data_IF_919512724131
#
_entry.id   IF_919512724131
#
_cell.length_a   1.000
_cell.length_b   1.000
_cell.length_c   1.000
_cell.angle_alpha   90.00
_cell.angle_beta   90.00
_cell.angle_gamma   90.00
#
_symmetry.space_group_name_H-M   'P 1'
#
loop_
_entity.id
_entity.type
_entity.pdbx_description
1 polymer ?
#
# COMPACT_ATOMS: atom_id res chain seq x y z
N UNK A 1 -8.58 44.53 11.04
CA UNK A 1 -7.43 44.21 10.76
C UNK A 1 -6.27 43.55 11.65
N UNK A 2 -6.47 43.78 12.98
CA UNK A 2 -6.13 42.98 13.92
C UNK A 2 -6.48 41.20 14.27
N UNK A 3 -7.54 40.93 14.15
CA UNK A 3 -8.62 40.03 14.27
C UNK A 3 -8.24 39.04 12.80
N UNK A 4 -7.99 39.86 11.99
CA UNK A 4 -7.54 38.91 10.65
C UNK A 4 -5.84 38.40 10.86
N UNK A 5 -5.16 39.27 11.34
CA UNK A 5 -4.01 38.79 12.22
C UNK A 5 -3.85 37.60 13.31
N UNK A 6 -4.36 37.47 13.61
CA UNK A 6 -5.03 36.73 14.94
C UNK A 6 -5.21 35.34 14.51
N UNK A 7 -6.69 35.39 13.41
CA UNK A 7 -6.72 34.30 12.42
C UNK A 7 -6.25 33.00 11.78
N UNK A 8 -5.36 34.33 11.21
CA UNK A 8 -3.83 33.62 10.45
C UNK A 8 -2.82 32.87 11.02
N UNK A 9 -2.40 33.68 12.09
CA UNK A 9 -1.82 33.13 13.00
C UNK A 9 -1.98 31.63 13.40
N UNK A 10 -3.77 31.39 14.26
CA UNK A 10 -4.65 30.46 14.37
C UNK A 10 -4.21 29.16 13.28
N UNK A 11 -4.62 29.81 12.33
CA UNK A 11 -4.65 28.69 11.11
C UNK A 11 -3.46 28.08 11.01
N UNK A 12 -1.80 29.21 10.91
CA UNK A 12 -0.57 28.49 10.49
C UNK A 12 -0.51 27.54 11.46
N UNK A 13 -0.70 27.91 13.46
CA UNK A 13 -0.27 27.03 14.04
C UNK A 13 -0.95 25.49 13.90
N UNK A 14 -2.16 25.69 13.77
CA UNK A 14 -3.21 24.55 13.07
C UNK A 14 -2.35 23.59 12.09
N UNK A 15 -1.78 24.35 11.08
CA UNK A 15 -1.38 23.81 10.04
C UNK A 15 -0.08 22.97 10.36
N UNK A 16 0.38 23.54 11.09
CA UNK A 16 1.90 23.07 11.15
C UNK A 16 1.76 21.97 11.96
N UNK A 17 1.20 22.28 12.85
CA UNK A 17 0.68 20.82 14.02
C UNK A 17 -0.13 19.66 13.50
N UNK A 18 -1.28 19.91 12.60
CA UNK A 18 -1.57 18.88 11.57
C UNK A 18 -0.25 18.20 10.47
N UNK A 19 0.47 19.03 9.84
CA UNK A 19 1.72 18.59 9.23
C UNK A 19 2.61 17.77 9.80
N UNK A 20 3.03 18.06 11.31
CA UNK A 20 3.95 17.76 11.65
C UNK A 20 3.42 16.31 12.27
N UNK A 21 2.06 16.19 12.78
CA UNK A 21 1.77 15.09 13.21
C UNK A 21 1.47 14.33 12.00
N UNK A 22 1.09 14.44 10.66
CA UNK A 22 0.92 13.32 9.20
C UNK A 22 2.35 12.96 8.92
N UNK A 23 3.56 14.09 9.27
CA UNK A 23 5.00 13.23 8.96
C UNK A 23 4.96 12.38 9.59
N UNK A 24 4.73 12.52 10.92
CA UNK A 24 5.39 11.26 12.02
C UNK A 24 4.38 10.23 12.03
N UNK A 25 3.57 10.08 12.08
CA UNK A 25 2.26 9.20 11.31
C UNK A 25 2.83 8.27 9.94
N UNK A 26 3.45 9.10 8.94
CA UNK A 26 4.02 8.62 8.11
C UNK A 26 5.06 7.83 8.10
N UNK A 27 5.54 8.43 8.90
CA UNK A 27 7.13 8.10 9.29
C UNK A 27 7.03 6.47 9.94
N UNK A 28 6.34 6.43 11.13
CA UNK A 28 5.81 4.83 12.08
C UNK A 28 4.90 3.79 10.62
N UNK A 29 3.88 4.36 10.20
CA UNK A 29 2.96 3.31 9.08
C UNK A 29 4.33 3.08 7.87
N UNK A 30 5.10 3.58 7.54
CA UNK A 30 5.85 3.54 6.82
C UNK A 30 7.14 2.79 6.71
N UNK A 31 7.20 2.32 8.05
CA UNK A 31 8.19 1.21 8.29
C UNK A 31 7.49 -0.22 8.40
N UNK A 32 7.79 -0.96 7.58
CA UNK A 32 7.31 -2.63 7.33
C UNK A 32 7.16 -3.17 8.89
N UNK A 33 8.02 -2.95 10.10
CA UNK A 33 7.88 -2.88 11.24
C UNK A 33 6.82 -2.70 11.82
N UNK A 34 5.47 -1.89 11.79
CA UNK A 34 4.89 -1.34 12.04
C UNK A 34 3.51 -2.12 11.85
N UNK A 35 3.42 -2.68 10.13
CA UNK A 35 2.21 -3.03 10.12
C UNK A 35 2.56 -4.99 10.28
N UNK A 36 3.88 -5.67 10.20
CA UNK A 36 4.03 -6.88 10.94
C UNK A 36 3.14 -7.07 11.98
N UNK A 37 3.09 -5.84 13.11
CA UNK A 37 2.39 -5.60 14.57
C UNK A 37 0.89 -6.61 14.80
N UNK A 38 0.31 -5.98 13.15
CA UNK A 38 -1.19 -6.34 13.18
C UNK A 38 -1.26 -7.35 13.12
N UNK A 39 -1.89 -8.81 13.67
CA UNK A 39 -2.51 -9.89 13.30
C UNK A 39 -3.03 -10.13 11.89
N UNK A 40 -3.51 -9.34 11.65
CA UNK A 40 -4.34 -9.00 9.77
C UNK A 40 -3.15 -9.41 9.29
N UNK A 41 -2.46 -8.88 9.26
CA UNK A 41 -1.25 -8.58 8.24
C UNK A 41 -0.02 -9.94 7.99
N UNK A 42 -0.28 -10.50 9.13
CA UNK A 42 0.76 -11.52 9.22
C UNK A 42 0.41 -12.53 8.49
N UNK A 43 -0.42 -13.38 7.65
CA UNK A 43 -0.52 -14.19 7.12
C UNK A 43 -0.07 -13.89 5.79
N UNK A 44 -0.16 -12.31 4.99
CA UNK A 44 0.04 -12.09 4.08
C UNK A 44 1.97 -11.53 4.23
N UNK A 45 2.39 -11.50 4.89
CA UNK A 45 3.87 -11.14 5.63
C UNK A 45 4.44 -12.78 5.25
N UNK A 46 3.96 -13.28 6.13
CA UNK A 46 4.74 -15.04 5.31
C UNK A 46 4.16 -15.56 4.20
N UNK A 47 3.42 -15.36 3.50
CA UNK A 47 3.09 -15.29 1.93
C UNK A 47 4.23 -14.43 1.44
N UNK A 48 4.59 -13.61 1.83
CA UNK A 48 5.29 -12.54 1.20
C UNK A 48 6.72 -12.90 0.89
N UNK A 49 7.48 -13.99 2.39
CA UNK A 49 8.36 -14.02 2.28
C UNK A 49 8.78 -15.51 1.56
N UNK A 50 7.96 -15.88 0.96
CA UNK A 50 7.84 -17.10 -0.15
C UNK A 50 7.76 -16.67 -1.66
N UNK A 51 7.57 -15.66 -2.10
CA UNK A 51 6.96 -15.19 -3.08
C UNK A 51 8.10 -14.48 -3.58
N UNK A 52 8.03 -14.43 -5.21
CA UNK A 52 9.23 -13.82 -6.10
C UNK A 52 9.22 -12.22 -5.62
N UNK A 53 8.64 -11.23 -4.97
CA UNK A 53 8.96 -10.26 -4.58
C UNK A 53 9.37 -9.91 -2.94
N UNK A 54 9.74 -11.03 -2.48
CA UNK A 54 10.26 -11.24 -0.90
C UNK A 54 11.55 -10.21 -0.48
N UNK A 55 12.08 -9.49 -1.36
CA UNK A 55 13.38 -9.07 -1.65
C UNK A 55 13.11 -7.68 -1.36
N UNK A 56 11.75 -7.13 -1.59
CA UNK A 56 10.93 -5.75 -1.10
C UNK A 56 10.34 -4.84 -0.32
N UNK A 57 10.53 -3.91 -0.39
CA UNK A 57 9.67 -3.49 0.71
C UNK A 57 8.40 -3.49 -0.05
N UNK A 58 7.27 -3.57 1.22
CA UNK A 58 5.60 -3.81 0.79
C UNK A 58 5.14 -2.65 -0.04
N UNK A 59 5.82 -1.49 0.55
CA UNK A 59 5.27 0.32 -0.06
C UNK A 59 5.63 0.27 -1.45
N UNK A 60 6.82 -0.40 -2.07
CA UNK A 60 7.25 -0.20 -3.36
C UNK A 60 5.77 -1.06 -3.84
N UNK A 61 4.77 -1.99 -3.42
CA UNK A 61 3.98 -2.39 -4.64
C UNK A 61 2.87 -1.60 -4.07
N UNK A 62 2.72 -1.29 -2.49
CA UNK A 62 1.09 -0.95 -2.03
C UNK A 62 1.20 0.45 -1.96
N UNK A 63 2.45 1.34 -2.17
CA UNK A 63 1.99 2.88 -1.84
C UNK A 63 2.27 3.07 -3.23
N UNK A 64 1.64 4.28 -3.46
CA UNK A 64 0.90 5.15 -4.81
C UNK A 64 2.47 6.04 -5.03
N UNK A 65 2.35 6.88 -6.36
CA UNK A 65 3.35 7.59 -6.84
C UNK A 65 2.92 8.54 -7.23
N UNK A 66 3.54 9.98 -6.63
CA UNK A 66 3.48 11.63 -6.87
C UNK A 66 3.06 12.51 -5.70
N UNK A 67 2.91 13.31 -6.24
CA UNK A 67 3.04 14.43 -4.53
C UNK A 67 2.17 14.32 -3.50
N UNK A 68 1.07 13.29 -3.64
CA UNK A 68 0.12 13.02 -2.86
C UNK A 68 0.40 12.02 -2.21
N UNK A 69 1.50 11.38 -2.10
CA UNK A 69 2.17 9.68 -1.87
C UNK A 69 1.58 9.29 -0.64
N UNK A 70 2.47 10.02 0.26
CA UNK A 70 2.16 10.04 1.81
C UNK A 70 0.41 10.18 2.20
N UNK A 71 0.03 11.54 1.74
CA UNK A 71 -1.56 11.00 2.14
C UNK A 71 -2.34 10.15 1.61
N UNK A 72 -2.23 9.87 0.62
CA UNK A 72 -3.04 8.55 0.74
C UNK A 72 -2.11 7.45 1.60
N UNK A 73 -1.65 7.18 1.25
CA UNK A 73 -0.88 6.02 2.29
C UNK A 73 -1.09 6.41 3.93
N UNK A 74 -0.82 7.49 4.60
CA UNK A 74 -1.70 7.90 5.43
C UNK A 74 -2.96 7.37 5.80
N UNK A 75 -4.10 8.10 4.60
CA UNK A 75 -5.11 7.94 4.95
C UNK A 75 -5.41 6.43 5.00
N UNK A 76 -5.12 5.47 4.37
CA UNK A 76 -5.45 4.04 4.12
C UNK A 76 -5.11 3.19 5.74
N UNK A 77 -3.91 3.99 6.07
CA UNK A 77 -3.35 3.59 7.17
C UNK A 77 -4.24 3.82 8.62
N UNK A 78 -4.95 4.74 8.42
CA UNK A 78 -5.53 5.35 9.46
C UNK A 78 -7.39 4.72 8.89
N UNK A 79 -7.52 4.50 8.17
CA UNK A 79 -8.83 3.58 7.77
C UNK A 79 -8.80 2.23 8.75
N UNK A 80 -7.11 1.62 8.05
CA UNK A 80 -7.23 0.12 8.20
C UNK A 80 -7.11 -0.19 10.17
N UNK A 81 -6.63 0.78 10.49
CA UNK A 81 -6.42 1.10 12.22
C UNK A 81 -7.86 1.32 12.71
N UNK A 82 -8.82 1.99 12.47
CA UNK A 82 -10.17 2.05 12.37
C UNK A 82 -11.27 0.92 12.11
N UNK A 83 -10.79 -0.12 11.35
CA UNK A 83 -11.06 -1.46 10.71
C UNK A 83 -10.80 -2.35 12.20
N UNK A 84 -9.45 -2.33 12.46
CA UNK A 84 -8.78 -3.23 13.65
C UNK A 84 -9.48 -2.99 14.84
N UNK A 85 -10.03 -2.02 15.01
CA UNK A 85 -10.70 -1.39 16.35
C UNK A 85 -12.53 -1.59 16.37
N UNK A 86 -12.82 -1.48 15.82
CA UNK A 86 -14.43 -2.08 15.38
C UNK A 86 -14.34 -3.23 14.86
N UNK A 87 -13.04 -4.51 14.72
CA UNK A 87 -13.65 -5.62 14.57
C UNK A 87 -14.15 -6.16 13.29
N UNK A 88 -14.52 -5.21 12.68
CA UNK A 88 -15.31 -5.69 11.46
C UNK A 88 -14.49 -5.65 10.19
N UNK A 89 -13.84 -7.09 10.03
CA UNK A 89 -13.07 -7.79 9.14
C UNK A 89 -13.81 -7.86 7.81
N UNK A 90 -14.54 -7.52 7.27
CA UNK A 90 -15.43 -7.79 6.34
C UNK A 90 -14.70 -7.77 4.43
N UNK A 91 -14.83 -8.88 4.45
CA UNK A 91 -13.67 -10.29 3.38
C UNK A 91 -13.41 -8.60 2.27
N UNK A 92 -12.23 -9.32 2.26
CA UNK A 92 -10.59 -8.55 2.78
C UNK A 92 -10.22 -7.32 3.08
N UNK A 93 -9.89 -6.47 4.11
CA UNK A 93 -9.19 -5.72 4.13
C UNK A 93 -8.50 -5.63 2.75
N UNK A 94 -9.00 -4.81 1.62
CA UNK A 94 -8.59 -4.49 0.24
C UNK A 94 -7.13 -3.94 0.07
N UNK A 95 -6.06 -4.19 -0.05
CA UNK A 95 -4.64 -3.88 -0.09
C UNK A 95 -5.42 -3.13 -1.59
N UNK A 96 -4.82 -2.36 -1.98
CA UNK A 96 -4.13 -1.74 -3.22
C UNK A 96 -2.95 -1.83 -3.63
N UNK A 97 -3.13 -1.98 -4.58
CA UNK A 97 -1.47 -2.40 -5.48
C UNK A 97 -1.44 -1.17 -6.90
N UNK A 98 -0.82 -1.21 -7.12
CA UNK A 98 -0.48 0.02 -8.70
C UNK A 98 0.24 -0.35 -9.61
N UNK A 99 -0.11 -0.57 -10.74
CA UNK A 99 0.27 -1.42 -11.96
C UNK A 99 1.24 -0.12 -12.33
N UNK A 100 1.61 1.16 -12.03
CA UNK A 100 2.63 1.92 -12.48
C UNK A 100 3.72 1.17 -11.80
N UNK A 101 3.52 0.71 -10.45
CA UNK A 101 4.62 0.62 -9.67
C UNK A 101 5.44 -0.96 -10.34
N UNK A 102 4.76 -1.72 -11.00
CA UNK A 102 5.45 -3.22 -11.53
C UNK A 102 5.73 -2.43 -12.75
N UNK A 103 5.28 -1.60 -13.70
CA UNK A 103 5.85 -0.81 -14.82
C UNK A 103 7.29 -0.37 -14.33
N UNK A 104 7.10 0.97 -13.50
CA UNK A 104 8.41 1.25 -13.24
C UNK A 104 9.60 0.47 -13.03
N UNK A 105 9.62 -0.63 -12.12
CA UNK A 105 10.34 -1.49 -12.12
C UNK A 105 11.44 -2.46 -13.26
N UNK A 106 10.05 -2.74 -14.02
CA UNK A 106 9.99 -3.87 -15.04
C UNK A 106 10.02 -3.12 -16.20
N UNK A 107 10.07 -1.91 -16.68
CA UNK A 107 10.64 -1.46 -17.90
C UNK A 107 11.92 -1.41 -17.96
N UNK A 108 12.73 -1.32 -16.86
CA UNK A 108 14.50 -0.99 -16.73
C UNK A 108 14.77 0.48 -16.68
N UNK A 109 13.72 1.44 -16.20
CA UNK A 109 14.46 2.81 -16.78
C UNK A 109 14.15 3.18 -15.51
N UNK A 110 14.10 2.57 -14.20
CA UNK A 110 14.02 2.90 -12.29
C UNK A 110 15.38 2.68 -11.72
N UNK A 111 15.95 3.34 -11.51
CA UNK A 111 17.51 2.78 -10.87
C UNK A 111 17.67 3.26 -9.76
N UNK A 112 17.91 2.98 -8.36
CA UNK A 112 18.93 2.09 -8.12
C UNK A 112 18.20 0.67 -8.14
N UNK A 113 16.53 0.39 -8.45
CA UNK A 113 16.08 -0.73 -7.73
C UNK A 113 15.96 -1.71 -8.63
N UNK A 114 16.16 -1.64 -9.66
CA UNK A 114 15.40 -2.46 -10.59
C UNK A 114 16.73 -3.63 -11.11
N UNK A 115 16.39 -4.83 -10.64
CA UNK A 115 16.94 -5.92 -10.95
C UNK A 115 15.84 -6.63 -11.57
N UNK A 116 15.05 -5.75 -12.02
CA UNK A 116 13.77 -7.08 -12.46
C UNK A 116 13.26 -7.76 -13.87
N UNK A 117 13.22 -8.25 -14.15
CA UNK A 117 13.17 -8.83 -15.65
C UNK A 117 12.10 -7.77 -16.26
N UNK A 118 12.87 -7.40 -17.31
CA UNK A 118 12.66 -6.44 -18.51
C UNK A 118 11.00 -6.77 -19.18
N UNK A 119 9.85 -6.22 -18.99
CA UNK A 119 8.88 -6.11 -19.32
C UNK A 119 8.88 -6.26 -20.67
N UNK A 120 8.23 -7.40 -21.39
CA UNK A 120 8.66 -8.10 -22.67
C UNK A 120 7.32 -6.85 -23.84
N UNK A 121 7.86 -6.54 -25.38
CA UNK A 121 7.07 -5.76 -25.83
C UNK A 121 5.40 -5.80 -25.93
N UNK A 122 4.98 -7.05 -25.93
CA UNK A 122 4.06 -7.40 -26.08
C UNK A 122 2.87 -6.84 -25.32
N UNK A 123 3.40 -6.45 -24.10
CA UNK A 123 2.81 -6.27 -22.51
C UNK A 123 1.93 -4.71 -22.93
N UNK A 124 2.79 -4.07 -23.88
CA UNK A 124 2.33 -2.98 -24.32
C UNK A 124 1.11 -2.51 -24.71
N UNK A 125 0.42 -3.68 -25.65
CA UNK A 125 -0.90 -3.42 -26.16
C UNK A 125 -1.38 -3.66 -24.70
N UNK A 126 -1.09 -4.79 -23.44
CA UNK A 126 -2.15 -5.25 -22.67
C UNK A 126 -2.76 -4.25 -21.98
N UNK A 127 -1.04 -3.42 -21.65
CA UNK A 127 -1.40 -1.87 -20.76
C UNK A 127 -2.37 -1.44 -21.48
N UNK A 128 -2.31 -0.87 -22.46
CA UNK A 128 -3.07 0.03 -23.03
C UNK A 128 -4.60 0.12 -23.46
N UNK A 129 -4.93 -1.56 -23.40
CA UNK A 129 -6.31 -2.05 -23.27
C UNK A 129 -6.56 -2.04 -21.25
N UNK A 130 -6.18 -1.38 -20.92
CA UNK A 130 -6.18 -1.18 -19.26
C UNK A 130 -5.90 -2.70 -18.56
N UNK A 131 -5.39 -3.76 -19.24
CA UNK A 131 -4.88 -5.14 -18.88
C UNK A 131 -4.44 -4.76 -17.37
N UNK A 132 -4.09 -4.86 -15.90
CA UNK A 132 -3.30 -4.85 -14.95
C UNK A 132 -2.55 -6.07 -15.30
N UNK A 133 -1.54 -5.88 -14.06
CA UNK A 133 -0.10 -6.90 -14.40
C UNK A 133 -0.79 -8.04 -13.50
N UNK A 134 -1.88 -8.23 -12.42
CA UNK A 134 -2.12 -8.76 -11.28
C UNK A 134 -3.25 -9.68 -11.99
N UNK A 135 -3.77 -9.50 -12.84
CA UNK A 135 -4.50 -10.40 -14.24
C UNK A 135 -4.17 -11.78 -14.17
N UNK A 136 -2.55 -11.77 -14.80
CA UNK A 136 -2.16 -12.66 -14.99
C UNK A 136 -0.91 -13.00 -14.10
N UNK A 137 -0.33 -12.21 -13.76
CA UNK A 137 1.10 -12.10 -12.39
C UNK A 137 0.28 -12.16 -10.87
N UNK A 138 -0.72 -13.37 -11.03
CA UNK A 138 -1.46 -13.32 -9.67
C UNK A 138 -0.39 -13.74 -8.34
N UNK A 139 0.40 -14.62 -8.18
CA UNK A 139 1.40 -14.88 -7.62
C UNK A 139 2.61 -14.29 -7.55
N UNK A 140 2.60 -12.72 -7.67
CA UNK A 140 3.52 -11.67 -7.73
C UNK A 140 4.16 -11.63 -6.05
N UNK A 141 3.33 -11.20 -5.38
CA UNK A 141 3.88 -10.66 -4.14
C UNK A 141 2.93 -11.83 -2.55
N UNK A 142 2.00 -12.23 -2.70
CA UNK A 142 1.64 -13.18 -2.07
C UNK A 142 0.84 -14.28 -2.69
N UNK A 143 0.43 -15.39 -2.30
CA UNK A 143 -0.45 -16.28 -2.91
C UNK A 143 -1.99 -15.90 -3.24
N UNK A 144 -2.03 -16.29 -4.40
CA UNK A 144 -3.32 -16.16 -4.65
C UNK A 144 -4.96 -16.88 -4.18
N UNK A 145 -5.87 -15.92 -3.76
CA UNK A 145 -6.49 -16.89 -2.77
C UNK A 145 -6.18 -17.00 -0.99
N UNK A 146 -5.28 -16.52 -0.73
CA UNK A 146 -4.75 -16.49 0.65
C UNK A 146 -6.10 -16.59 1.57
N UNK A 147 -6.45 -17.49 2.72
CA UNK A 147 -6.91 -17.22 3.55
C UNK A 147 -8.49 -16.89 3.46
N UNK A 148 -8.78 -17.90 1.73
CA UNK A 148 -10.25 -17.87 1.05
C UNK A 148 -10.77 -19.34 1.68
N UNK A 149 -9.80 -20.35 1.66
CA UNK A 149 -10.44 -21.74 1.93
C UNK A 149 -10.76 -21.36 3.42
N UNK A 150 -10.04 -21.23 4.69
CA UNK A 150 -10.04 -20.28 6.41
C UNK A 150 -11.67 -20.04 6.20
N UNK A 151 -11.67 -18.93 5.28
CA UNK A 151 -12.88 -18.35 5.56
C UNK A 151 -14.31 -18.80 4.63
N UNK A 152 -13.82 -20.10 3.74
CA UNK A 152 -15.13 -20.56 3.69
C UNK A 152 -15.53 -21.63 4.47
N UNK A 153 -14.42 -22.56 5.36
CA UNK A 153 -14.68 -23.35 6.38
C UNK A 153 -15.49 -22.67 7.33
N UNK A 154 -15.00 -21.11 7.94
CA UNK A 154 -15.61 -20.75 8.89
C UNK A 154 -17.44 -20.42 8.61
N UNK A 155 -17.50 -20.26 7.50
CA UNK A 155 -19.43 -19.88 7.38
C UNK A 155 -20.06 -21.55 7.12
N UNK A 156 -19.21 -22.61 6.69
CA UNK A 156 -19.58 -23.87 6.25
C UNK A 156 -19.20 -24.94 7.07
N UNK A 157 -19.20 -25.05 8.76
CA UNK A 157 -18.95 -26.03 9.60
C UNK A 157 -18.93 -27.03 10.15
#
# INVERSE_FOLDING_TARGET
MQSCKKCLILFGLIFLVVYTAHRVAYAFMADPTFCVRCHEVAPYVSSWEKYPHSNIDCRQCHETRGLFRRLDFAVRGIRDIGIHFKGDFSFPMRAVVYDVNCINCHLGTFEPESKAPILPKDHKKLIKSGVGCNNCHRDTGHKNGLGVDDKFESINP
#
